data_IF_898211066691
#
_entry.id   IF_898211066691
#
_cell.length_a   1.000
_cell.length_b   1.000
_cell.length_c   1.000
_cell.angle_alpha   90.00
_cell.angle_beta   90.00
_cell.angle_gamma   90.00
#
_symmetry.space_group_name_H-M   'P 1'
#
loop_
_entity.id
_entity.type
_entity.pdbx_description
1 polymer ?
#
# COMPACT_ATOMS: atom_id res chain seq x y z
N UNK A 1 8.90 -0.45 -7.17
CA UNK A 1 8.14 -0.25 -8.85
C UNK A 1 9.52 -0.96 -9.61
N UNK A 2 9.83 -1.14 -10.48
CA UNK A 2 10.74 -2.55 -11.36
C UNK A 2 11.56 -1.35 -12.14
N UNK A 3 11.07 -0.48 -12.78
CA UNK A 3 11.77 0.51 -13.42
C UNK A 3 11.54 2.41 -13.02
N UNK A 4 11.77 2.51 -11.84
CA UNK A 4 11.98 3.65 -11.11
C UNK A 4 12.98 4.50 -10.94
N UNK A 5 13.15 5.73 -10.48
CA UNK A 5 14.38 6.16 -9.88
C UNK A 5 15.88 6.22 -10.78
N UNK A 6 16.73 5.00 -10.19
CA UNK A 6 17.79 4.79 -10.68
C UNK A 6 17.52 3.58 -11.80
N UNK A 7 16.68 3.04 -11.54
CA UNK A 7 16.06 2.11 -13.19
C UNK A 7 15.18 2.39 -14.05
N UNK A 8 15.26 3.87 -13.94
CA UNK A 8 14.23 4.21 -14.61
C UNK A 8 14.44 3.90 -16.64
N UNK A 9 15.63 3.40 -16.83
CA UNK A 9 16.05 3.54 -18.30
C UNK A 9 16.61 2.05 -18.20
N UNK A 10 16.26 1.16 -17.88
CA UNK A 10 16.32 -0.57 -17.54
C UNK A 10 15.57 -0.67 -18.60
N UNK A 11 15.98 -1.35 -19.57
CA UNK A 11 15.36 -2.56 -21.03
C UNK A 11 14.87 -4.20 -20.21
N UNK A 12 15.56 -4.60 -19.40
CA UNK A 12 15.26 -5.61 -18.80
C UNK A 12 14.75 -5.57 -17.05
N UNK A 13 14.66 -6.82 -16.92
CA UNK A 13 14.11 -6.55 -15.44
C UNK A 13 15.02 -6.91 -14.58
N UNK A 14 15.80 -6.32 -13.58
CA UNK A 14 16.44 -6.72 -12.67
C UNK A 14 16.29 -8.27 -11.76
N UNK A 15 15.30 -8.04 -11.81
CA UNK A 15 15.01 -9.58 -10.91
C UNK A 15 14.75 -11.20 -11.94
N UNK A 16 14.41 -10.82 -13.37
CA UNK A 16 14.36 -11.91 -14.15
C UNK A 16 14.95 -12.07 -15.12
N UNK A 17 15.74 -11.24 -15.35
CA UNK A 17 16.26 -10.89 -16.86
C UNK A 17 14.95 -10.55 -18.36
N UNK A 18 13.62 -10.74 -17.86
CA UNK A 18 13.21 -10.90 -19.30
C UNK A 18 12.84 -9.16 -19.93
N UNK A 19 12.39 -9.38 -20.86
CA UNK A 19 12.35 -7.71 -21.06
C UNK A 19 11.56 -6.75 -20.80
N UNK A 20 11.44 -5.46 -20.91
CA UNK A 20 10.48 -4.60 -20.45
C UNK A 20 9.34 -4.30 -22.08
N UNK A 21 9.87 -4.46 -22.76
CA UNK A 21 9.04 -4.10 -23.65
C UNK A 21 8.38 -5.54 -24.40
N UNK A 22 7.78 -4.99 -25.32
CA UNK A 22 7.61 -6.02 -26.56
C UNK A 22 8.29 -5.79 -27.74
N UNK A 23 8.20 -6.84 -28.27
CA UNK A 23 8.95 -6.40 -29.73
C UNK A 23 7.88 -5.88 -30.74
N UNK A 24 7.81 -4.74 -31.25
CA UNK A 24 6.53 -4.18 -32.20
C UNK A 24 7.28 -4.18 -33.60
N UNK A 25 6.46 -3.94 -34.36
CA UNK A 25 7.08 -3.04 -35.54
C UNK A 25 7.29 -1.46 -35.94
N UNK A 26 6.22 -1.24 -35.27
CA UNK A 26 5.68 0.24 -34.79
C UNK A 26 7.38 1.34 -34.09
N UNK A 27 7.00 2.89 -34.50
CA UNK A 27 8.20 3.30 -34.25
C UNK A 27 8.44 3.42 -32.20
N UNK A 28 7.07 3.09 -31.61
CA UNK A 28 6.70 3.74 -30.25
C UNK A 28 6.91 2.08 -29.84
N UNK A 29 7.55 2.15 -28.38
CA UNK A 29 7.80 1.18 -27.52
C UNK A 29 6.77 0.72 -26.45
N UNK A 30 6.44 -0.56 -27.08
CA UNK A 30 5.08 -1.04 -25.87
C UNK A 30 5.59 -2.08 -24.80
N UNK A 31 5.42 -1.40 -23.26
CA UNK A 31 5.88 -2.24 -22.32
C UNK A 31 4.76 -3.29 -22.21
N UNK A 32 5.36 -4.65 -21.72
CA UNK A 32 4.82 -5.52 -21.26
C UNK A 32 3.56 -5.68 -19.78
N UNK A 33 4.07 -4.25 -18.90
CA UNK A 33 3.43 -3.97 -17.88
C UNK A 33 3.29 -2.30 -17.73
N UNK A 34 2.84 -2.31 -17.36
CA UNK A 34 2.84 -0.62 -17.20
C UNK A 34 1.74 -0.52 -15.39
N UNK A 35 2.51 0.49 -14.43
CA UNK A 35 1.90 0.68 -13.21
C UNK A 35 1.71 2.42 -13.42
N UNK A 36 0.74 2.62 -13.34
CA UNK A 36 0.46 3.92 -12.53
C UNK A 36 0.71 4.49 -10.63
N UNK A 37 1.77 5.15 -10.78
CA UNK A 37 1.94 5.41 -9.16
C UNK A 37 1.79 6.46 -8.46
N UNK A 38 0.70 6.57 -7.72
CA UNK A 38 0.47 7.95 -7.13
C UNK A 38 1.68 7.79 -5.18
N UNK A 39 2.61 9.33 -5.61
CA UNK A 39 3.35 9.55 -4.75
C UNK A 39 2.39 9.38 -3.86
N UNK A 40 3.05 8.27 -2.60
CA UNK A 40 2.46 7.66 -0.99
C UNK A 40 2.68 8.81 -0.17
N UNK A 41 4.40 9.14 0.02
CA UNK A 41 4.89 9.69 1.22
C UNK A 41 4.84 10.85 1.57
N UNK A 42 4.22 11.72 0.62
CA UNK A 42 3.88 13.48 0.86
C UNK A 42 2.18 12.96 1.47
N UNK A 43 1.74 12.31 1.09
CA UNK A 43 0.33 11.84 1.67
C UNK A 43 0.38 11.55 2.92
N UNK A 44 1.56 10.56 3.13
CA UNK A 44 1.57 9.72 4.36
C UNK A 44 1.81 11.33 5.43
N UNK A 45 2.21 12.08 5.06
CA UNK A 45 3.11 12.82 6.22
C UNK A 45 1.90 13.90 6.54
N UNK A 46 1.41 14.14 5.03
CA UNK A 46 0.31 14.69 5.79
C UNK A 46 -0.66 14.38 6.62
N UNK A 47 -0.79 13.35 6.96
CA UNK A 47 -1.44 12.55 8.31
C UNK A 47 -0.79 13.12 9.75
N UNK A 48 0.12 13.70 9.55
CA UNK A 48 0.68 13.71 10.89
C UNK A 48 0.64 15.58 11.18
N UNK A 49 0.07 16.04 10.01
CA UNK A 49 -0.16 17.83 9.77
C UNK A 49 -1.15 18.12 10.64
N UNK A 50 -2.06 17.62 11.11
CA UNK A 50 -3.28 17.92 11.91
C UNK A 50 -2.57 17.02 13.12
N UNK A 51 -2.91 18.19 14.27
CA UNK A 51 -3.42 17.22 15.83
C UNK A 51 -4.60 15.94 15.79
N UNK A 52 -5.35 16.72 15.44
CA UNK A 52 -6.45 15.38 15.41
C UNK A 52 -6.52 14.24 14.76
N UNK A 53 -5.71 14.24 12.87
CA UNK A 53 -5.33 13.17 12.65
C UNK A 53 -3.85 12.59 13.12
N UNK A 54 -3.10 13.15 13.39
CA UNK A 54 -2.03 13.12 14.25
C UNK A 54 -2.00 11.76 15.52
N UNK A 55 -3.39 12.40 16.41
CA UNK A 55 -3.44 10.91 17.43
C UNK A 55 -4.09 10.18 16.86
N UNK A 56 -5.16 10.24 16.50
CA UNK A 56 -5.68 9.19 15.54
C UNK A 56 -4.97 7.95 15.13
N UNK A 57 -3.73 8.58 14.43
CA UNK A 57 -2.59 7.50 13.66
C UNK A 57 -1.62 6.87 14.87
N UNK A 58 -1.50 7.41 16.09
CA UNK A 58 -0.74 6.59 17.41
C UNK A 58 -1.63 6.07 18.08
N UNK A 59 -3.11 5.51 17.69
CA UNK A 59 -4.30 5.06 18.31
C UNK A 59 -3.82 3.54 18.07
N UNK A 60 -3.42 3.04 17.41
CA UNK A 60 -3.26 1.83 17.32
C UNK A 60 -2.36 0.97 18.35
N UNK A 61 -1.23 2.13 18.64
CA UNK A 61 -0.42 1.62 20.21
C UNK A 61 -0.70 2.25 21.53
N UNK A 62 -1.95 3.27 21.30
CA UNK A 62 -1.49 3.81 22.68
C UNK A 62 -3.85 3.58 23.11
N UNK A 63 -3.84 2.82 22.55
CA UNK A 63 -5.32 2.14 23.12
C UNK A 63 -4.88 0.92 24.06
N UNK A 64 -6.46 0.43 24.65
CA UNK A 64 -6.45 -0.87 25.41
C UNK A 64 -7.24 -1.39 24.72
N UNK A 65 -7.40 -2.64 24.86
CA UNK A 65 -8.86 -3.71 24.04
C UNK A 65 -9.05 -4.55 24.93
N UNK A 66 -8.81 -4.69 26.25
CA UNK A 66 -9.69 -5.19 27.93
C UNK A 66 -9.69 -6.53 27.25
N UNK A 67 -8.91 -7.20 26.49
CA UNK A 67 -9.14 -8.20 25.91
C UNK A 67 -9.35 -8.79 24.77
N UNK A 68 -10.31 -7.49 24.42
CA UNK A 68 -10.81 -8.11 22.80
C UNK A 68 -9.65 -7.96 21.96
N UNK A 69 -10.42 -8.40 20.58
CA UNK A 69 -9.97 -7.90 19.30
C UNK A 69 -10.61 -7.08 18.59
N UNK A 70 -10.24 -5.46 18.54
CA UNK A 70 -11.40 -4.61 18.18
C UNK A 70 -10.32 -3.85 16.89
N UNK A 71 -9.10 -3.94 16.72
CA UNK A 71 -8.40 -3.82 16.00
C UNK A 71 -7.32 -4.24 14.99
N UNK A 72 -6.60 -4.69 14.09
CA UNK A 72 -5.83 -5.58 13.35
C UNK A 72 -4.40 -5.11 14.63
N UNK A 73 -4.19 -4.01 15.62
CA UNK A 73 -2.92 -4.20 16.33
C UNK A 73 -3.17 -5.27 17.86
N UNK A 74 -4.47 -5.30 17.68
CA UNK A 74 -4.50 -6.43 19.01
C UNK A 74 -4.24 -8.00 18.54
N UNK A 75 -3.91 -7.83 17.01
CA UNK A 75 -3.81 -9.58 16.76
C UNK A 75 -2.34 -10.21 17.14
N UNK A 76 -2.21 -11.00 17.08
CA UNK A 76 -1.21 -12.08 17.70
C UNK A 76 -0.32 -12.04 16.40
N UNK A 77 -0.42 -11.79 15.25
CA UNK A 77 0.54 -11.60 14.21
C UNK A 77 1.21 -9.93 13.97
N UNK A 78 0.07 -9.40 14.43
CA UNK A 78 0.36 -8.02 14.25
C UNK A 78 1.62 -7.89 15.78
N UNK A 79 1.35 -8.58 17.04
CA UNK A 79 2.18 -8.38 18.13
C UNK A 79 3.37 -9.19 18.03
N UNK A 80 3.48 -10.38 17.03
CA UNK A 80 4.57 -11.15 16.76
C UNK A 80 5.31 -10.32 15.58
N UNK A 81 5.08 -9.18 14.58
CA UNK A 81 5.59 -9.01 13.86
C UNK A 81 6.20 -7.31 14.53
N UNK A 82 5.48 -6.81 15.51
CA UNK A 82 6.49 -5.65 16.46
C UNK A 82 7.48 -6.58 17.50
N UNK A 83 7.41 -7.66 17.56
CA UNK A 83 8.42 -8.52 18.42
C UNK A 83 9.67 -8.72 17.56
N UNK A 84 9.34 -8.87 16.07
CA UNK A 84 10.62 -9.07 15.25
C UNK A 84 11.55 -7.97 14.76
N UNK A 85 10.75 -5.97 15.12
CA UNK A 85 11.03 -5.18 14.64
C UNK A 85 10.84 -4.09 15.66
N UNK A 86 11.54 -4.80 16.91
CA UNK A 86 11.31 -3.68 17.93
C UNK A 86 11.69 -1.92 17.94
N UNK A 87 12.75 -1.56 17.31
CA UNK A 87 13.19 -0.29 16.90
C UNK A 87 11.83 0.58 16.20
N UNK A 88 11.13 -0.25 15.06
CA UNK A 88 10.23 0.41 14.40
C UNK A 88 9.36 0.12 15.38
N UNK A 89 8.58 -0.95 16.43
CA UNK A 89 7.66 -0.55 16.81
C UNK A 89 7.72 0.40 17.86
N UNK A 90 8.73 0.95 18.63
CA UNK A 90 9.21 1.95 19.25
C UNK A 90 8.69 2.89 19.39
N UNK A 91 8.80 3.45 18.10
CA UNK A 91 8.13 4.74 17.56
C UNK A 91 6.91 4.68 17.28
N UNK A 92 5.36 5.20 17.76
CA UNK A 92 4.35 5.46 17.33
C UNK A 92 4.14 5.80 16.12
N UNK A 93 4.89 6.82 15.84
CA UNK A 93 4.31 7.24 14.29
C UNK A 93 4.74 6.50 13.33
N UNK A 94 5.16 5.58 13.21
CA UNK A 94 5.50 4.99 12.19
C UNK A 94 4.52 4.17 11.24
N UNK A 95 4.58 3.94 10.25
CA UNK A 95 3.19 3.48 9.23
C UNK A 95 3.05 2.07 8.89
N UNK A 96 1.96 1.60 9.28
CA UNK A 96 1.58 0.07 9.20
C UNK A 96 0.78 0.17 7.91
N UNK A 97 0.84 -0.48 7.03
CA UNK A 97 -0.22 -0.53 5.74
C UNK A 97 -0.24 -1.68 5.47
N UNK A 98 -2.01 -1.51 5.23
CA UNK A 98 -2.62 -2.75 4.98
C UNK A 98 -2.26 -2.25 3.13
N UNK A 99 -1.64 -3.41 2.44
CA UNK A 99 -1.87 -3.80 0.96
C UNK A 99 -3.05 -4.76 0.54
N UNK A 100 -4.08 -4.29 -0.13
CA UNK A 100 -4.64 -5.22 -0.94
C UNK A 100 -4.71 -5.18 -2.55
N UNK A 101 -4.95 -6.26 -3.09
CA UNK A 101 -4.88 -6.29 -4.61
C UNK A 101 -6.07 -6.81 -4.91
N UNK A 102 -7.29 -6.24 -5.63
CA UNK A 102 -8.33 -6.44 -5.90
C UNK A 102 -8.42 -7.08 -7.58
N UNK A 103 -9.04 -8.02 -7.97
CA UNK A 103 -9.01 -8.45 -9.24
C UNK A 103 -10.35 -7.89 -9.95
N UNK A 104 -10.82 -6.71 -9.91
CA UNK A 104 -11.75 -5.88 -10.72
C UNK A 104 -11.40 -5.95 -12.22
N UNK A 105 -12.13 -6.70 -12.66
CA UNK A 105 -12.07 -6.42 -14.23
C UNK A 105 -13.35 -5.71 -14.17
N UNK A 106 -12.69 -4.11 -14.65
CA UNK A 106 -13.75 -3.31 -14.89
C UNK A 106 -14.57 -3.43 -16.68
N UNK A 107 -14.30 -4.34 -16.92
CA UNK A 107 -14.60 -4.46 -18.19
C UNK A 107 -15.24 -5.36 -18.38
N UNK A 108 -16.50 -5.34 -19.01
CA UNK A 108 -17.61 -6.81 -18.99
C UNK A 108 -17.02 -7.50 -20.68
N UNK A 109 -17.96 -8.48 -20.88
CA UNK A 109 -17.57 -9.51 -21.94
C UNK A 109 -17.08 -8.74 -23.22
N UNK A 110 -17.60 -7.37 -23.71
CA UNK A 110 -17.66 -6.74 -25.05
C UNK A 110 -16.84 -5.68 -24.68
N UNK A 111 -15.93 -5.50 -24.52
CA UNK A 111 -14.42 -4.41 -24.61
C UNK A 111 -13.57 -4.70 -24.86
N UNK A 112 -12.31 -3.87 -25.32
CA UNK A 112 -10.85 -3.99 -25.26
C UNK A 112 -10.39 -4.42 -23.61
N UNK A 113 -10.42 -5.88 -23.49
CA UNK A 113 -9.58 -6.62 -22.10
C UNK A 113 -8.87 -6.06 -22.03
N UNK A 114 -8.62 -5.13 -21.14
CA UNK A 114 -7.39 -4.57 -20.54
C UNK A 114 -7.15 -4.69 -18.96
N UNK A 115 -6.71 -6.14 -18.01
CA UNK A 115 -6.47 -5.96 -16.62
C UNK A 115 -6.24 -4.75 -16.21
N UNK A 116 -7.07 -4.11 -15.35
CA UNK A 116 -6.42 -3.04 -13.95
C UNK A 116 -6.31 -4.35 -13.09
N UNK A 117 -5.01 -3.88 -12.17
CA UNK A 117 -5.38 -4.43 -11.13
C UNK A 117 -5.24 -3.04 -10.15
N UNK A 118 -6.18 -2.88 -9.74
CA UNK A 118 -5.59 -1.98 -8.04
C UNK A 118 -4.91 -2.17 -7.41
N UNK A 119 -4.14 -2.05 -6.80
CA UNK A 119 -3.76 -1.93 -5.46
C UNK A 119 -3.44 -0.80 -4.39
N UNK A 120 -4.54 -0.84 -3.90
CA UNK A 120 -5.03 -0.29 -2.76
C UNK A 120 -4.47 -0.08 -1.72
N UNK A 121 -3.95 1.03 -0.60
CA UNK A 121 -3.41 0.71 0.45
C UNK A 121 -3.57 1.91 1.52
N UNK A 122 -3.70 0.81 2.47
CA UNK A 122 -4.52 1.74 3.80
C UNK A 122 -4.17 1.79 4.80
N UNK A 123 -4.18 2.95 5.33
CA UNK A 123 -2.92 2.83 6.81
C UNK A 123 -4.52 2.11 8.48
N UNK A 124 -3.57 1.26 8.62
CA UNK A 124 -3.73 0.40 9.81
C UNK A 124 -3.60 1.09 11.28
N UNK A 125 -3.04 2.48 11.03
CA UNK A 125 -2.28 3.03 12.04
C UNK A 125 -3.81 3.34 13.28
N UNK A 126 -5.25 4.00 12.16
CA UNK A 126 -6.49 4.64 12.23
C UNK A 126 -6.74 3.61 13.31
N UNK A 127 -7.84 4.29 14.49
CA UNK A 127 -8.92 3.34 15.19
C UNK A 127 -10.07 3.26 13.91
N UNK A 128 -10.59 2.16 14.69
CA UNK A 128 -11.95 1.58 13.83
C UNK A 128 -13.09 3.29 14.02
N UNK A 129 -13.71 3.18 12.88
CA UNK A 129 -14.22 3.87 13.07
C UNK A 129 -15.56 3.70 13.86
N UNK A 130 -15.97 4.62 14.74
CA UNK A 130 -17.27 3.83 15.37
C UNK A 130 -18.22 4.33 13.90
N UNK A 131 -19.18 3.92 13.55
CA UNK A 131 -20.30 4.07 12.88
C UNK A 131 -20.96 4.69 14.03
N UNK A 132 -21.28 6.06 13.45
CA UNK A 132 -22.22 7.14 13.74
C UNK A 132 -23.81 5.96 13.24
N UNK A 133 -24.44 5.23 14.61
CA UNK A 133 -25.53 4.63 13.99
C UNK A 133 -25.96 6.51 14.32
N UNK A 134 -26.74 6.90 12.81
CA UNK A 134 -27.96 7.22 12.60
C UNK A 134 -29.38 6.62 13.17
#
# INVERSE_FOLDING_TARGET
>A
MIYWKADANHLSCRFCGKPRFKVTSGRARVPYKRMWYLPLADRLKRLYQSERTASAMRWHKEHSSGGDIVHPSDAKAWKHFQSLYEGFASESRNFYLGLCTDGFNPFGKYGRQYSLWPVIVTPYNLPPVKEHQQ
#
